data_IF_128062933465
#
_entry.id   IF_128062933465
#
_cell.length_a   1.000
_cell.length_b   1.000
_cell.length_c   1.000
_cell.angle_alpha   90.00
_cell.angle_beta   90.00
_cell.angle_gamma   90.00
#
_symmetry.space_group_name_H-M   'P 1'
#
loop_
_entity.id
_entity.type
_entity.pdbx_description
1 polymer ?
#
# COMPACT_ATOMS: atom_id res chain seq x y z
N UNK A 1 -22.73 -15.55 -14.71
CA UNK A 1 -22.56 -14.53 -13.79
C UNK A 1 -21.05 -15.05 -13.52
N UNK A 2 -20.07 -14.45 -14.15
CA UNK A 2 -18.67 -14.62 -13.32
C UNK A 2 -18.22 -13.51 -12.41
N UNK A 3 -17.92 -14.56 -11.33
CA UNK A 3 -17.18 -14.36 -10.02
C UNK A 3 -15.94 -14.58 -9.93
N UNK A 4 -15.61 -12.88 -10.38
CA UNK A 4 -13.93 -12.98 -10.22
C UNK A 4 -13.42 -12.76 -8.84
N UNK A 5 -13.87 -13.55 -8.29
CA UNK A 5 -12.83 -14.25 -7.19
C UNK A 5 -12.02 -15.09 -7.48
N UNK A 6 -10.67 -14.32 -7.88
CA UNK A 6 -9.36 -15.06 -8.13
C UNK A 6 -9.00 -14.22 -6.85
N UNK A 7 -8.08 -15.02 -5.68
CA UNK A 7 -7.32 -14.99 -4.97
C UNK A 7 -6.09 -14.49 -5.76
N UNK A 8 -5.43 -13.17 -5.33
CA UNK A 8 -4.20 -13.29 -6.10
C UNK A 8 -2.80 -13.76 -4.85
N UNK A 9 -3.03 -14.53 -5.98
CA UNK A 9 -1.12 -15.52 -5.02
C UNK A 9 -0.10 -14.56 -5.25
N UNK A 10 0.24 -13.82 -4.51
CA UNK A 10 1.71 -13.37 -4.33
C UNK A 10 2.58 -14.01 -4.01
N UNK A 11 3.39 -14.81 -4.82
CA UNK A 11 4.25 -15.60 -4.71
C UNK A 11 5.93 -14.98 -4.53
N UNK A 12 6.05 -14.49 -3.24
CA UNK A 12 7.24 -14.12 -2.58
C UNK A 12 8.46 -14.56 -2.96
N UNK A 13 9.65 -14.42 -3.25
CA UNK A 13 10.61 -14.89 -2.88
C UNK A 13 11.52 -14.38 -1.69
N UNK A 14 11.00 -15.60 -1.39
CA UNK A 14 11.79 -14.94 0.31
C UNK A 14 13.55 -15.82 0.51
N UNK A 15 14.68 -14.75 0.78
CA UNK A 15 16.19 -15.70 0.67
C UNK A 15 15.55 -16.70 1.80
N UNK A 16 16.09 -17.88 1.10
CA UNK A 16 16.61 -19.13 1.82
C UNK A 16 15.18 -19.96 1.98
N UNK A 17 14.72 -20.53 0.95
CA UNK A 17 14.01 -21.97 0.73
C UNK A 17 12.93 -22.26 1.70
N UNK A 18 11.76 -21.56 1.73
CA UNK A 18 10.42 -21.49 2.28
C UNK A 18 9.48 -20.57 1.36
N UNK A 19 8.96 -21.15 0.09
CA UNK A 19 7.83 -20.40 -0.16
C UNK A 19 6.21 -20.95 0.39
N UNK A 20 6.44 -19.73 1.08
CA UNK A 20 5.02 -19.81 1.85
C UNK A 20 3.69 -19.29 1.02
N UNK A 21 3.03 -20.03 0.47
CA UNK A 21 1.52 -19.63 -0.31
C UNK A 21 0.76 -18.60 1.05
N UNK A 22 0.71 -17.34 0.77
CA UNK A 22 -0.21 -16.58 1.70
C UNK A 22 -1.43 -16.05 1.02
N UNK A 23 -2.55 -16.31 1.44
CA UNK A 23 -4.04 -15.97 1.06
C UNK A 23 -3.68 -14.70 1.18
N UNK A 24 -3.56 -13.69 0.45
CA UNK A 24 -3.52 -12.18 0.84
C UNK A 24 -4.99 -11.92 -0.02
N UNK A 25 -5.84 -11.37 0.65
CA UNK A 25 -7.26 -10.75 0.20
C UNK A 25 -7.17 -9.11 0.39
N UNK A 26 -6.70 -8.97 -1.57
CA UNK A 26 -7.10 -7.72 -1.48
C UNK A 26 -8.93 -7.77 -1.49
N UNK A 27 -9.17 -7.01 -0.49
CA UNK A 27 -10.56 -7.49 -0.11
C UNK A 27 -11.15 -6.42 -1.13
N UNK A 28 -12.00 -6.69 -2.23
CA UNK A 28 -12.59 -6.22 -2.97
C UNK A 28 -14.05 -6.55 -2.78
N UNK A 29 -14.94 -6.24 -2.15
CA UNK A 29 -16.24 -6.94 -2.10
C UNK A 29 -17.06 -7.87 -3.21
N UNK A 30 -17.21 -8.73 -2.91
CA UNK A 30 -18.75 -9.09 -3.69
C UNK A 30 -19.49 -8.95 -3.01
N UNK A 31 -20.85 -8.61 -3.82
CA UNK A 31 -21.91 -8.20 -3.50
C UNK A 31 -22.46 -9.22 -2.70
N UNK A 32 -22.64 -10.85 -2.82
CA UNK A 32 -22.57 -11.42 -2.73
C UNK A 32 -22.41 -11.84 -1.19
N UNK A 33 -21.34 -11.73 -0.31
CA UNK A 33 -21.14 -11.99 0.63
C UNK A 33 -21.74 -10.98 1.92
N UNK A 34 -22.46 -10.04 0.93
CA UNK A 34 -23.18 -8.92 2.00
C UNK A 34 -24.58 -9.40 2.92
N UNK A 35 -24.57 -9.73 4.05
CA UNK A 35 -25.26 -9.57 4.55
C UNK A 35 -26.30 -8.68 4.72
N UNK A 36 -27.75 -8.47 5.28
CA UNK A 36 -28.49 -7.29 5.43
C UNK A 36 -27.71 -6.10 5.62
N UNK A 37 -27.16 -6.52 6.85
CA UNK A 37 -26.87 -5.55 8.13
C UNK A 37 -25.22 -5.53 7.95
N UNK A 38 -24.46 -5.67 6.74
CA UNK A 38 -22.98 -5.36 6.63
C UNK A 38 -22.81 -4.29 6.10
N UNK A 39 -22.78 -2.94 5.89
CA UNK A 39 -22.36 -1.57 5.10
C UNK A 39 -20.74 -1.89 4.59
N UNK A 40 -20.15 -2.52 3.87
CA UNK A 40 -19.22 -2.18 2.98
C UNK A 40 -18.15 -1.16 3.51
N UNK A 41 -16.77 -0.87 4.12
CA UNK A 41 -16.33 0.42 4.32
C UNK A 41 -15.76 0.53 2.89
N UNK A 42 -15.62 1.25 2.28
CA UNK A 42 -14.25 2.00 1.26
C UNK A 42 -13.35 1.45 1.38
N UNK A 43 -12.36 0.89 0.48
CA UNK A 43 -10.98 0.34 0.49
C UNK A 43 -10.22 1.40 0.54
N UNK A 44 -9.42 1.00 1.41
CA UNK A 44 -7.93 1.48 2.24
C UNK A 44 -8.56 2.99 3.17
N UNK A 45 -9.30 2.48 3.79
CA UNK A 45 -10.26 3.22 5.32
C UNK A 45 -9.75 1.90 6.10
N UNK A 46 -9.47 3.18 7.51
CA UNK A 46 -9.09 2.46 8.51
C UNK A 46 -9.97 1.26 9.20
N UNK A 47 -11.35 1.36 8.69
CA UNK A 47 -12.37 0.32 9.15
C UNK A 47 -11.79 -0.96 8.78
N UNK A 48 -12.26 -0.51 7.24
CA UNK A 48 -11.18 -1.99 6.02
C UNK A 48 -10.32 -2.89 6.25
N UNK A 49 -9.66 -1.90 6.62
CA UNK A 49 -7.96 -2.77 7.34
C UNK A 49 -8.71 -3.34 8.29
N UNK A 50 -8.75 -2.78 9.48
CA UNK A 50 -8.80 -3.53 10.93
C UNK A 50 -9.87 -4.60 10.36
N UNK A 51 -10.96 -4.50 9.37
CA UNK A 51 -11.98 -5.74 9.41
C UNK A 51 -11.49 -6.74 8.26
N UNK A 52 -10.66 -6.27 7.62
CA UNK A 52 -9.60 -7.53 6.34
C UNK A 52 -8.14 -7.83 7.16
N UNK A 53 -7.89 -7.08 8.30
CA UNK A 53 -6.67 -8.10 8.95
C UNK A 53 -6.84 -9.27 9.77
N UNK A 54 -8.83 -8.71 10.75
CA UNK A 54 -9.15 -9.77 11.44
C UNK A 54 -9.31 -10.86 11.01
N UNK A 55 -10.09 -10.46 10.00
CA UNK A 55 -10.99 -12.17 8.99
C UNK A 55 -9.59 -12.41 8.38
N UNK A 56 -8.44 -12.37 7.98
CA UNK A 56 -7.79 -12.92 7.16
C UNK A 56 -6.37 -12.94 7.06
N UNK A 57 -5.40 -13.77 6.83
CA UNK A 57 -4.21 -13.92 6.80
C UNK A 57 -3.17 -13.12 6.98
N UNK A 58 -3.38 -11.63 6.41
CA UNK A 58 -2.90 -10.53 5.98
C UNK A 58 -4.03 -9.80 5.10
N UNK A 59 -3.52 -8.30 5.29
CA UNK A 59 -4.14 -7.02 4.17
C UNK A 59 -2.85 -6.47 3.26
N UNK A 60 -3.52 -5.92 2.33
CA UNK A 60 -3.04 -5.47 1.74
C UNK A 60 -3.34 -3.63 1.46
N UNK A 61 -2.50 -2.47 1.26
CA UNK A 61 -2.69 -1.66 1.28
C UNK A 61 -2.08 -0.35 0.63
N UNK A 62 -2.34 0.42 0.16
CA UNK A 62 -1.79 1.47 -1.12
C UNK A 62 -0.90 2.64 -0.59
N UNK A 63 0.06 2.93 -0.59
CA UNK A 63 1.17 4.22 -0.02
C UNK A 63 1.29 5.17 -1.01
N UNK A 64 1.07 6.55 -0.51
CA UNK A 64 1.64 7.60 -1.23
C UNK A 64 1.95 8.24 -0.25
N UNK A 65 2.74 9.66 -1.06
CA UNK A 65 3.68 10.50 -0.27
C UNK A 65 2.90 11.92 -0.57
N UNK A 66 2.68 11.92 0.79
CA UNK A 66 1.97 13.89 0.19
C UNK A 66 2.44 14.71 0.31
N UNK A 67 2.23 16.38 0.24
CA UNK A 67 3.22 17.18 -0.38
C UNK A 67 4.32 17.52 0.64
N UNK A 68 3.98 17.08 1.78
CA UNK A 68 4.88 17.61 3.16
C UNK A 68 5.67 16.15 3.51
N UNK A 69 5.84 14.67 2.72
CA UNK A 69 6.19 13.98 2.49
C UNK A 69 5.85 12.99 4.01
N UNK A 70 4.73 12.93 4.26
CA UNK A 70 3.57 11.79 4.85
C UNK A 70 3.31 10.61 3.82
N UNK A 71 3.01 9.45 4.73
CA UNK A 71 2.16 8.45 4.39
C UNK A 71 0.95 8.57 4.52
N UNK A 72 0.02 8.49 3.25
CA UNK A 72 -1.29 8.07 3.02
C UNK A 72 -1.65 7.05 2.46
N UNK A 73 -2.43 6.28 3.26
CA UNK A 73 -3.24 5.13 2.23
C UNK A 73 -3.77 5.72 1.29
N UNK A 74 -3.96 5.67 0.25
CA UNK A 74 -4.96 5.49 -0.61
C UNK A 74 -4.67 5.32 -1.98
N UNK A 75 -5.37 4.39 -2.96
CA UNK A 75 -4.89 3.75 -4.15
C UNK A 75 -4.70 4.93 -5.61
N UNK A 76 -5.73 5.82 -5.98
CA UNK A 76 -5.65 6.57 -6.62
C UNK A 76 -4.43 7.53 -6.69
N UNK A 77 -3.84 8.16 -7.80
CA UNK A 77 -2.98 9.58 -7.76
C UNK A 77 -4.09 10.46 -7.78
N UNK A 78 -5.34 10.81 -7.46
CA UNK A 78 -6.27 11.66 -7.02
C UNK A 78 -7.29 11.67 -5.98
N UNK A 79 -7.36 12.72 -5.41
CA UNK A 79 -8.16 12.79 -4.37
C UNK A 79 -9.69 12.47 -4.72
N UNK A 80 -10.47 12.04 -4.20
CA UNK A 80 -11.76 11.58 -4.86
C UNK A 80 -12.52 12.83 -3.99
N UNK A 81 -12.61 13.94 -3.83
CA UNK A 81 -13.01 15.41 -3.26
C UNK A 81 -14.10 15.64 -4.67
N UNK A 82 -15.44 16.38 -4.21
CA UNK A 82 -15.85 16.95 -5.05
C UNK A 82 -15.19 18.54 -5.26
N UNK A 83 -15.58 18.65 -6.96
CA UNK A 83 -14.72 19.73 -7.67
C UNK A 83 -15.29 20.86 -6.77
N UNK A 84 -16.24 21.28 -6.43
CA UNK A 84 -16.42 22.24 -5.43
C UNK A 84 -16.18 22.43 -4.07
N UNK A 85 -15.40 21.86 -3.46
CA UNK A 85 -15.24 21.33 -2.48
C UNK A 85 -13.22 20.98 -2.33
N UNK A 86 -12.81 21.40 -3.70
CA UNK A 86 -11.16 21.46 -3.96
C UNK A 86 -10.81 22.90 -3.68
N UNK A 87 -11.56 24.06 -3.69
CA UNK A 87 -11.32 25.31 -3.43
C UNK A 87 -10.47 25.73 -4.18
N UNK A 88 -9.82 25.51 -5.46
CA UNK A 88 -8.96 25.79 -6.27
C UNK A 88 -7.89 24.71 -6.48
N UNK A 89 -8.13 23.90 -5.53
CA UNK A 89 -6.46 22.98 -5.27
C UNK A 89 -6.99 22.24 -6.64
N UNK A 90 -5.23 21.23 -6.68
CA UNK A 90 -5.10 20.46 -7.53
C UNK A 90 -5.60 19.11 -7.06
N UNK A 91 -6.37 18.05 -8.24
CA UNK A 91 -6.77 17.11 -7.74
C UNK A 91 -5.72 16.10 -7.17
N UNK A 92 -4.72 16.40 -7.35
CA UNK A 92 -3.07 15.14 -7.23
C UNK A 92 -3.22 14.98 -5.47
N UNK A 93 -2.56 13.91 -4.98
CA UNK A 93 -2.84 13.79 -3.82
C UNK A 93 -1.16 14.03 -3.53
N UNK A 94 -0.43 14.38 -4.19
CA UNK A 94 0.83 14.58 -3.91
C UNK A 94 0.73 16.40 -3.69
N UNK A 95 -0.25 17.00 -3.68
CA UNK A 95 -0.56 18.53 -3.35
C UNK A 95 -1.11 18.86 -2.56
N UNK A 96 -1.72 17.35 -1.56
CA UNK A 96 -1.83 18.25 -0.86
C UNK A 96 -0.97 17.88 1.11
N UNK A 97 -1.37 18.29 2.08
CA UNK A 97 -0.64 18.17 3.15
C UNK A 97 -1.35 16.37 4.03
N UNK A 98 -0.71 15.73 4.67
CA UNK A 98 -1.66 14.68 5.47
C UNK A 98 -2.34 15.14 6.04
N UNK A 99 -2.67 16.26 6.79
CA UNK A 99 -3.66 17.08 7.69
C UNK A 99 -4.89 17.39 7.04
N UNK A 100 -4.42 18.19 5.55
CA UNK A 100 -5.38 18.40 4.70
C UNK A 100 -6.33 17.09 4.23
N UNK A 101 -5.85 15.65 3.72
CA UNK A 101 -6.09 14.51 3.65
C UNK A 101 -6.77 13.70 4.55
N UNK A 102 -6.20 14.35 6.16
CA UNK A 102 -7.21 13.53 6.83
C UNK A 102 -8.60 13.99 7.10
N UNK A 103 -8.60 15.81 6.99
CA UNK A 103 -9.94 16.41 7.04
C UNK A 103 -10.94 15.91 6.07
N UNK A 104 -10.46 15.38 4.87
CA UNK A 104 -11.24 14.88 4.34
C UNK A 104 -11.33 13.43 4.58
N UNK A 105 -11.29 12.90 5.86
CA UNK A 105 -11.53 11.32 6.35
C UNK A 105 -10.74 10.41 5.09
N UNK A 106 -9.32 10.97 4.96
CA UNK A 106 -8.32 9.79 4.34
C UNK A 106 -7.41 9.76 5.91
N UNK A 107 -6.68 8.35 5.37
CA UNK A 107 -6.56 7.63 6.46
C UNK A 107 -4.48 7.18 6.33
N UNK A 108 -3.98 7.61 6.83
CA UNK A 108 -2.55 7.43 7.21
C UNK A 108 -1.80 6.13 7.40
N UNK A 109 -0.80 5.57 7.04
CA UNK A 109 0.36 4.96 7.57
C UNK A 109 0.02 5.05 9.55
N UNK A 110 0.51 6.20 10.01
CA UNK A 110 0.50 6.64 11.16
C UNK A 110 -1.04 6.09 12.27
N UNK A 111 -2.26 6.09 10.97
CA UNK A 111 -3.09 6.06 11.58
C UNK A 111 -3.25 4.20 12.22
N UNK A 112 -2.73 3.58 11.15
CA UNK A 112 -2.83 2.08 11.09
C UNK A 112 -1.82 1.73 12.13
N UNK A 113 -1.19 1.87 12.32
CA UNK A 113 0.36 1.99 13.52
C UNK A 113 0.08 2.43 15.00
N UNK A 114 -1.29 3.13 15.11
CA UNK A 114 -1.58 3.67 16.01
C UNK A 114 -3.26 3.18 16.93
N UNK A 115 -3.28 1.65 15.34
CA UNK A 115 -4.62 1.40 15.96
C UNK A 115 -4.31 -0.05 16.70
N UNK A 116 -5.16 -0.14 17.96
CA UNK A 116 -4.65 -1.33 18.70
C UNK A 116 -5.29 -2.52 18.15
N UNK A 117 -5.81 -2.78 17.45
CA UNK A 117 -6.73 -3.90 16.40
C UNK A 117 -5.75 -4.42 15.82
N UNK A 118 -5.58 -3.20 15.07
CA UNK A 118 -4.14 -3.46 13.63
C UNK A 118 -2.78 -3.86 14.02
N UNK A 119 -2.12 -3.03 15.24
CA UNK A 119 -0.98 -3.78 15.78
C UNK A 119 -1.26 -5.14 16.46
N UNK A 120 -2.32 -5.08 17.34
CA UNK A 120 -2.18 -6.58 18.01
C UNK A 120 -1.90 -7.51 16.83
N UNK A 121 -2.88 -7.62 16.17
CA UNK A 121 -2.79 -8.75 14.24
C UNK A 121 -1.13 -8.85 13.71
N UNK A 122 -0.82 -7.80 13.65
CA UNK A 122 0.26 -7.19 12.95
C UNK A 122 1.81 -8.06 13.49
N UNK A 123 2.01 -7.10 14.75
CA UNK A 123 2.91 -7.55 15.56
C UNK A 123 2.38 -9.14 16.47
N UNK A 124 1.73 -9.20 17.15
CA UNK A 124 1.03 -10.62 18.16
C UNK A 124 0.90 -11.53 17.26
N UNK A 125 -0.16 -11.29 16.78
CA UNK A 125 -0.47 -12.46 15.48
C UNK A 125 0.22 -12.81 14.35
N UNK A 126 1.06 -12.12 14.31
CA UNK A 126 2.29 -12.50 13.08
C UNK A 126 1.77 -11.76 11.66
N UNK A 127 0.23 -11.80 11.70
CA UNK A 127 -0.17 -11.45 9.99
C UNK A 127 0.31 -10.61 9.32
N UNK A 128 0.30 -11.10 7.60
CA UNK A 128 1.29 -9.97 7.00
C UNK A 128 0.39 -8.67 6.70
N UNK A 129 1.43 -7.55 6.28
CA UNK A 129 0.77 -6.81 5.82
C UNK A 129 1.50 -6.50 4.59
N UNK A 130 1.00 -6.26 3.29
CA UNK A 130 1.51 -5.64 1.83
C UNK A 130 1.06 -4.12 1.60
N UNK A 131 2.24 -3.44 1.53
CA UNK A 131 2.54 -2.30 1.41
C UNK A 131 3.12 -1.63 0.03
N UNK A 132 1.72 -1.80 -0.66
CA UNK A 132 1.97 -1.46 -2.33
C UNK A 132 2.50 0.26 -2.55
N UNK A 133 3.60 0.70 -2.76
CA UNK A 133 4.11 2.10 -2.89
C UNK A 133 3.90 2.31 -4.65
N UNK A 134 3.01 3.27 -4.60
CA UNK A 134 2.47 4.12 -5.93
C UNK A 134 3.13 4.90 -6.19
N UNK A 135 3.96 5.14 -7.29
CA UNK A 135 4.37 5.81 -7.95
C UNK A 135 3.82 7.66 -8.12
N UNK A 136 3.86 8.27 -8.29
CA UNK A 136 2.95 10.06 -8.00
C UNK A 136 2.96 9.59 -9.99
N UNK A 137 1.96 10.23 -9.88
CA UNK A 137 1.60 10.40 -11.59
C UNK A 137 2.22 11.56 -12.11
N UNK A 138 2.29 11.12 -13.52
CA UNK A 138 4.23 12.14 -14.21
C UNK A 138 3.67 13.91 -14.34
N UNK A 139 2.51 13.81 -14.31
CA UNK A 139 1.73 15.44 -14.18
C UNK A 139 1.59 16.04 -12.69
N UNK A 140 1.61 14.64 -11.64
CA UNK A 140 1.44 15.97 -10.50
C UNK A 140 2.78 16.12 -9.97
N UNK A 141 2.46 17.13 -8.79
CA UNK A 141 4.18 18.09 -8.52
C UNK A 141 5.26 17.46 -8.25
N UNK A 142 5.21 15.79 -7.77
CA UNK A 142 6.27 15.18 -7.06
C UNK A 142 6.48 14.25 -8.41
N UNK A 143 5.93 14.51 -9.24
CA UNK A 143 5.79 13.29 -10.65
C UNK A 143 6.36 14.34 -11.81
N UNK A 144 6.07 15.43 -11.94
CA UNK A 144 6.41 16.02 -13.25
C UNK A 144 7.77 17.00 -13.39
N UNK A 145 8.34 17.19 -14.54
CA UNK A 145 8.99 18.17 -14.87
C UNK A 145 10.35 17.05 -16.06
N UNK A 146 11.68 18.26 -16.18
CA UNK A 146 12.47 17.55 -17.28
C UNK A 146 12.61 15.93 -16.63
N UNK A 147 13.10 15.71 -15.52
CA UNK A 147 13.12 14.60 -15.04
C UNK A 147 12.03 14.01 -14.52
N UNK A 148 11.59 13.77 -14.92
CA UNK A 148 10.11 13.10 -14.25
C UNK A 148 10.32 11.54 -14.00
N UNK A 149 11.03 10.94 -14.45
CA UNK A 149 11.50 9.42 -14.01
C UNK A 149 12.30 9.64 -12.91
N UNK A 150 13.50 10.25 -12.75
CA UNK A 150 13.87 10.15 -11.77
C UNK A 150 13.24 10.81 -10.71
N UNK A 151 12.93 12.39 -10.63
CA UNK A 151 11.64 12.09 -9.41
C UNK A 151 10.45 11.57 -8.77
N UNK A 152 10.26 10.14 -10.29
CA UNK A 152 8.79 9.34 -9.42
C UNK A 152 9.37 8.33 -8.84
N UNK A 153 10.82 8.01 -8.56
CA UNK A 153 12.37 7.44 -8.41
C UNK A 153 12.12 7.90 -7.30
N UNK A 154 12.99 9.20 -6.86
CA UNK A 154 12.94 9.15 -5.57
C UNK A 154 11.53 9.41 -4.34
N UNK A 155 10.77 9.78 -5.45
CA UNK A 155 9.49 10.12 -4.32
C UNK A 155 8.91 8.13 -3.98
N UNK A 156 9.03 7.34 -4.54
CA UNK A 156 9.03 6.55 -4.36
C UNK A 156 9.60 5.84 -3.14
N UNK A 157 11.31 5.94 -3.67
CA UNK A 157 12.25 5.47 -2.63
C UNK A 157 12.32 6.19 -1.47
N UNK A 158 11.99 7.66 -1.40
CA UNK A 158 11.66 8.23 -0.18
C UNK A 158 10.62 7.84 0.68
N UNK A 159 9.23 7.73 -0.04
CA UNK A 159 7.93 6.80 0.99
C UNK A 159 8.32 5.71 1.22
N UNK A 160 9.06 4.68 0.69
CA UNK A 160 9.30 3.35 1.43
C UNK A 160 10.45 3.42 2.44
N UNK A 161 11.52 4.37 2.87
CA UNK A 161 12.56 4.58 3.65
C UNK A 161 11.43 4.99 4.44
N UNK A 162 10.98 5.97 4.48
CA UNK A 162 9.77 6.14 5.78
C UNK A 162 9.17 5.34 6.56
N UNK A 163 8.61 4.71 5.42
CA UNK A 163 7.67 3.23 5.70
C UNK A 163 8.94 2.40 6.50
N UNK A 164 10.20 2.30 6.43
CA UNK A 164 10.78 1.33 6.95
C UNK A 164 10.80 1.84 8.78
N UNK A 165 11.06 3.37 8.36
CA UNK A 165 11.70 3.58 9.58
C UNK A 165 10.47 3.92 10.37
N UNK A 166 8.89 4.26 10.06
CA UNK A 166 8.41 3.78 10.71
C UNK A 166 7.75 2.86 11.26
N UNK A 167 7.97 1.75 10.59
CA UNK A 167 7.50 0.06 11.28
C UNK A 167 8.86 -0.27 12.22
N UNK A 168 9.67 -0.06 12.27
CA UNK A 168 10.94 -0.13 12.86
C UNK A 168 10.53 0.30 14.00
N UNK A 169 10.21 1.71 14.16
CA UNK A 169 10.18 2.52 15.67
C UNK A 169 9.28 1.80 16.35
N UNK A 170 7.94 1.31 15.32
CA UNK A 170 7.07 0.49 16.16
C UNK A 170 7.36 -1.09 16.56
N UNK A 171 8.45 -1.47 16.22
CA UNK A 171 8.75 -3.06 16.50
C UNK A 171 8.07 -4.23 15.29
N UNK A 172 7.74 -3.48 14.42
CA UNK A 172 6.86 -4.47 13.56
C UNK A 172 8.01 -5.53 12.55
N UNK A 173 8.03 -6.48 12.95
CA UNK A 173 8.83 -7.56 12.54
C UNK A 173 9.30 -7.44 11.15
N UNK A 174 10.22 -7.53 10.06
CA UNK A 174 10.54 -7.88 9.23
C UNK A 174 9.59 -8.63 8.22
N UNK A 175 9.44 -10.09 8.47
CA UNK A 175 8.71 -11.03 8.15
C UNK A 175 7.66 -10.78 8.08
N UNK A 176 6.59 -9.28 8.63
CA UNK A 176 5.27 -9.78 8.66
C UNK A 176 4.57 -8.25 7.94
N UNK A 177 6.03 -7.73 7.06
CA UNK A 177 5.59 -6.92 6.00
C UNK A 177 6.31 -6.99 4.68
N UNK A 178 5.62 -6.63 3.64
CA UNK A 178 6.06 -6.85 2.45
C UNK A 178 5.92 -5.27 1.58
N UNK A 179 6.81 -5.00 1.21
CA UNK A 179 6.83 -3.73 0.48
C UNK A 179 6.96 -4.29 -1.42
N UNK A 180 6.12 -3.61 -2.00
CA UNK A 180 6.15 -4.05 -3.13
C UNK A 180 5.43 -2.65 -4.16
N UNK A 181 5.91 -2.70 -5.14
CA UNK A 181 5.34 -1.78 -6.54
C UNK A 181 5.41 -2.48 -7.94
N UNK A 182 4.53 -1.87 -8.48
CA UNK A 182 4.51 -2.22 -9.76
C UNK A 182 5.67 -1.38 -10.85
N UNK A 183 7.01 -1.15 -10.23
CA UNK A 183 8.22 -0.53 -11.15
C UNK A 183 9.44 -1.34 -10.91
N UNK A 184 9.74 -1.48 -12.28
CA UNK A 184 10.76 -2.68 -12.37
C UNK A 184 12.39 -2.13 -12.04
N UNK A 185 12.99 -1.26 -11.42
CA UNK A 185 13.97 -1.10 -10.55
C UNK A 185 13.59 -0.97 -9.11
N UNK A 186 12.55 -1.88 -9.12
CA UNK A 186 12.45 -2.01 -7.12
C UNK A 186 13.37 -2.45 -6.47
N UNK A 187 14.25 -3.55 -7.21
CA UNK A 187 15.76 -4.57 -6.29
C UNK A 187 16.37 -2.69 -6.28
N UNK A 188 16.91 -1.88 -6.96
CA UNK A 188 17.95 -0.97 -7.34
C UNK A 188 17.43 0.02 -6.07
N UNK A 189 16.00 0.46 -5.61
CA UNK A 189 15.92 1.26 -4.48
C UNK A 189 15.80 0.26 -3.24
N UNK A 190 15.22 -0.73 -3.04
CA UNK A 190 15.50 -1.78 -1.75
C UNK A 190 16.86 -1.93 -1.57
N UNK A 191 17.90 -2.21 -2.23
CA UNK A 191 19.59 -1.42 -2.28
C UNK A 191 19.98 -0.32 -1.62
N UNK A 192 19.78 0.46 -2.44
CA UNK A 192 20.07 2.01 -2.46
C UNK A 192 19.78 2.79 -0.82
N UNK A 193 18.13 2.40 -0.53
CA UNK A 193 18.14 2.54 0.97
C UNK A 193 18.34 1.41 1.97
N UNK A 194 19.29 0.37 1.93
CA UNK A 194 19.02 -0.86 2.44
C UNK A 194 17.84 -0.80 3.41
N UNK A 195 16.86 -1.42 2.77
CA UNK A 195 15.89 -1.80 3.07
C UNK A 195 15.90 -3.49 3.83
N UNK A 196 14.89 -3.26 4.72
CA UNK A 196 15.38 -4.64 5.58
C UNK A 196 14.31 -5.88 5.54
N UNK A 197 13.09 -4.88 5.11
CA UNK A 197 11.92 -5.77 4.55
C UNK A 197 11.78 -6.67 3.31
N UNK A 198 10.45 -7.93 3.45
CA UNK A 198 10.35 -8.54 2.22
C UNK A 198 10.20 -7.58 1.28
N UNK A 199 10.29 -7.69 0.05
CA UNK A 199 10.12 -7.36 -0.92
C UNK A 199 9.80 -7.68 -2.33
N UNK A 200 8.70 -7.03 -3.51
CA UNK A 200 9.13 -7.78 -4.89
C UNK A 200 8.05 -6.85 -5.68
N UNK A 201 8.44 -7.10 -6.55
CA UNK A 201 8.82 -6.24 -8.16
C UNK A 201 7.45 -7.11 -8.73
N UNK A 202 6.72 -6.43 -9.22
CA UNK A 202 5.34 -6.71 -9.93
C UNK A 202 5.59 -5.79 -11.85
N UNK A 203 5.25 -6.78 -12.27
CA UNK A 203 5.18 -6.42 -13.77
C UNK A 203 3.90 -6.70 -14.17
N UNK A 204 3.57 -5.40 -14.65
CA UNK A 204 1.95 -4.92 -15.31
C UNK A 204 1.60 -5.73 -16.30
N UNK A 205 2.26 -6.93 -16.53
CA UNK A 205 1.95 -7.84 -17.93
C UNK A 205 3.13 -9.01 -17.72
N UNK A 206 2.33 -9.86 -17.43
CA UNK A 206 2.91 -11.64 -17.38
C UNK A 206 2.87 -12.03 -16.15
N UNK A 207 2.43 -12.91 -15.56
CA UNK A 207 2.65 -14.33 -14.19
C UNK A 207 3.62 -14.82 -15.09
N UNK A 208 4.72 -14.38 -15.04
CA UNK A 208 6.50 -15.20 -14.75
C UNK A 208 6.49 -15.89 -14.02
N UNK A 209 5.16 -16.89 -14.17
CA UNK A 209 5.90 -18.04 -13.33
C UNK A 209 7.07 -19.00 -14.01
N UNK A 210 8.22 -18.10 -13.86
CA UNK A 210 9.36 -18.83 -14.34
C UNK A 210 9.67 -20.09 -13.52
N UNK A 211 9.42 -21.41 -13.90
CA UNK A 211 10.38 -22.27 -13.32
C UNK A 211 11.45 -22.63 -14.22
N UNK A 212 12.77 -22.31 -13.76
CA UNK A 212 13.62 -22.58 -14.25
C UNK A 212 14.06 -23.86 -13.41
N UNK A 213 14.27 -24.55 -14.13
CA UNK A 213 14.76 -26.24 -13.89
C UNK A 213 16.23 -25.60 -13.55
#
# INVERSE_FOLDING_TARGET
>A
IICDDIPYFLLFNLHNDIYRTWHIYKWTPTRSLMSEEWSQSPENTLLSLRHGITHSDGIELDIRLTSDNELIVHHDSVVSIPKDRLDGRSKWVESWTLEELKQQGFCSLDDLLNDSVIENQWIEQGKMVCLEFKRPHFMSPKGRGLFKKSRQVNTLSTAMKIAESKLDERGIPNQNSVFYSFYKGMKNIIDEQSISRNWAGLLPSVPTIGTRT
#
